data_IF_814092194973
#
_entry.id   IF_814092194973
#
_cell.length_a   1.000
_cell.length_b   1.000
_cell.length_c   1.000
_cell.angle_alpha   90.00
_cell.angle_beta   90.00
_cell.angle_gamma   90.00
#
_symmetry.space_group_name_H-M   'P 1'
#
loop_
_entity.id
_entity.type
_entity.pdbx_description
1 polymer ?
#
# COMPACT_ATOMS: atom_id res chain seq x y z
N UNK A 1 15.01 -13.18 8.48
CA UNK A 1 13.54 -13.06 7.38
C UNK A 1 13.98 -11.86 6.29
N UNK A 2 13.54 -12.50 5.33
CA UNK A 2 14.33 -12.08 3.67
C UNK A 2 13.83 -10.45 4.05
N UNK A 3 14.83 -9.80 3.25
CA UNK A 3 14.69 -8.01 3.41
C UNK A 3 13.34 -7.75 2.33
N UNK A 4 13.41 -8.41 1.56
CA UNK A 4 12.32 -8.44 0.32
C UNK A 4 11.07 -8.53 0.99
N UNK A 5 10.84 -9.64 1.97
CA UNK A 5 9.53 -9.61 2.41
C UNK A 5 9.36 -8.59 3.55
N UNK A 6 10.28 -7.96 4.39
CA UNK A 6 9.56 -6.92 5.51
C UNK A 6 9.58 -5.76 4.48
N UNK A 7 10.11 -5.65 3.15
CA UNK A 7 9.42 -4.46 2.25
C UNK A 7 8.22 -4.47 1.81
N UNK A 8 7.85 -5.66 1.60
CA UNK A 8 6.43 -5.73 1.37
C UNK A 8 5.14 -5.71 2.41
N UNK A 9 5.65 -6.39 3.81
CA UNK A 9 5.02 -5.77 4.59
C UNK A 9 4.60 -4.79 4.90
N UNK A 10 5.71 -4.29 5.02
CA UNK A 10 5.76 -2.88 5.22
C UNK A 10 5.12 -2.02 4.06
N UNK A 11 4.85 -2.08 3.18
CA UNK A 11 4.29 -1.57 2.30
C UNK A 11 2.97 -2.02 2.18
N UNK A 12 2.12 -3.51 2.88
CA UNK A 12 1.14 -3.78 2.99
C UNK A 12 0.52 -2.76 4.61
N UNK A 13 1.18 -2.40 5.32
CA UNK A 13 1.51 -2.08 6.35
C UNK A 13 0.57 -0.53 6.47
N UNK A 14 1.46 0.01 5.45
CA UNK A 14 0.84 1.55 4.94
C UNK A 14 -0.54 1.87 4.59
N UNK A 15 -0.39 0.86 3.06
CA UNK A 15 -1.98 0.93 2.34
C UNK A 15 -3.02 1.35 2.90
N UNK A 16 -4.14 1.49 2.09
CA UNK A 16 -5.71 2.13 2.57
C UNK A 16 -6.18 1.14 2.77
N UNK A 17 -6.00 -0.15 2.69
CA UNK A 17 -6.56 -1.15 3.05
C UNK A 17 -7.22 -1.26 4.49
N UNK A 18 -8.17 -1.96 4.80
CA UNK A 18 -8.69 -2.54 5.75
C UNK A 18 -7.66 -3.27 6.65
N UNK A 19 -7.80 -3.11 7.99
CA UNK A 19 -6.50 -3.98 8.97
C UNK A 19 -6.79 -5.41 8.57
N UNK A 20 -8.18 -6.19 8.74
CA UNK A 20 -8.13 -7.77 8.42
C UNK A 20 -7.73 -8.10 7.28
N UNK A 21 -7.75 -7.09 6.08
CA UNK A 21 -7.05 -7.32 4.75
C UNK A 21 -5.78 -7.13 4.89
N UNK A 22 -5.03 -6.60 5.24
CA UNK A 22 -3.66 -6.37 5.88
C UNK A 22 -3.21 -7.69 6.62
N UNK A 23 -4.16 -8.18 7.70
CA UNK A 23 -3.65 -9.04 8.32
C UNK A 23 -3.48 -10.37 7.82
N UNK A 24 -4.43 -10.41 6.90
CA UNK A 24 -4.39 -11.80 5.69
C UNK A 24 -3.32 -11.49 4.82
N UNK A 25 -3.11 -10.55 4.21
CA UNK A 25 -2.44 -10.70 3.19
C UNK A 25 -0.69 -10.66 4.01
N UNK A 26 -0.23 -10.35 5.24
CA UNK A 26 1.10 -10.43 5.78
C UNK A 26 0.52 -12.21 6.11
N UNK A 27 -0.27 -12.31 6.66
CA UNK A 27 -0.42 -13.85 7.26
C UNK A 27 0.21 -15.25 6.16
N UNK A 28 -0.41 -14.43 4.79
CA UNK A 28 -0.19 -15.53 3.57
C UNK A 28 1.02 -15.19 3.15
N UNK A 29 1.48 -14.33 2.57
CA UNK A 29 2.77 -14.10 2.41
C UNK A 29 3.78 -14.60 3.16
N UNK A 30 3.76 -14.24 4.91
CA UNK A 30 4.56 -15.40 5.60
C UNK A 30 4.36 -17.14 5.61
N UNK A 31 3.40 -17.63 5.32
CA UNK A 31 3.09 -19.40 5.00
C UNK A 31 3.04 -19.41 3.94
N UNK A 32 2.94 -18.70 2.89
CA UNK A 32 3.19 -19.26 1.17
C UNK A 32 4.45 -18.65 0.45
N UNK A 33 4.89 -17.55 1.37
CA UNK A 33 5.77 -16.67 0.90
C UNK A 33 4.99 -15.62 -0.74
N UNK A 34 5.94 -14.96 -1.41
CA UNK A 34 5.30 -14.42 -2.16
C UNK A 34 4.67 -15.05 -3.33
N UNK A 35 4.00 -15.75 -3.61
CA UNK A 35 3.10 -16.18 -4.92
C UNK A 35 2.51 -14.89 -6.30
N UNK A 36 2.78 -15.21 -7.06
CA UNK A 36 2.14 -14.82 -8.10
C UNK A 36 0.76 -13.98 -7.40
N UNK A 37 0.03 -14.81 -7.35
CA UNK A 37 -1.17 -13.96 -7.11
C UNK A 37 -1.37 -12.99 -5.85
N UNK A 38 -0.38 -13.25 -4.82
CA UNK A 38 -0.09 -12.85 -3.77
C UNK A 38 0.52 -11.07 -4.20
N UNK A 39 1.26 -10.86 -5.33
CA UNK A 39 2.20 -9.96 -6.15
C UNK A 39 1.13 -9.79 -6.66
N UNK A 40 0.19 -9.61 -7.71
CA UNK A 40 -1.08 -9.23 -8.43
C UNK A 40 -1.75 -8.45 -7.05
N UNK A 41 -2.23 -8.99 -6.25
CA UNK A 41 -3.19 -8.55 -5.05
C UNK A 41 -2.40 -6.91 -4.43
N UNK A 42 -1.39 -7.36 -3.97
CA UNK A 42 -0.17 -6.17 -3.12
C UNK A 42 -0.04 -5.04 -4.31
N UNK A 43 0.22 -5.18 -5.64
CA UNK A 43 0.25 -4.36 -6.56
C UNK A 43 -1.20 -3.66 -6.95
N UNK A 44 -2.21 -4.21 -7.21
CA UNK A 44 -3.99 -3.78 -7.32
C UNK A 44 -4.12 -3.09 -6.41
N UNK A 45 -3.77 -3.25 -4.63
CA UNK A 45 -4.32 -3.03 -3.98
C UNK A 45 -3.92 -2.43 -2.81
N UNK A 46 -2.02 -2.51 -2.96
CA UNK A 46 -1.16 -1.48 -2.30
C UNK A 46 -0.73 -0.53 -2.83
N UNK A 47 -0.18 -1.15 -3.76
CA UNK A 47 0.76 -0.24 -4.81
C UNK A 47 -0.33 0.86 -5.35
N UNK A 48 -1.16 0.76 -6.27
CA UNK A 48 -2.31 1.14 -7.10
C UNK A 48 -3.16 2.61 -5.70
N UNK A 49 -3.21 1.96 -4.41
CA UNK A 49 -3.82 2.49 -3.48
C UNK A 49 -3.07 3.82 -3.05
N UNK A 50 -1.89 3.31 -2.91
CA UNK A 50 -0.65 4.31 -2.14
C UNK A 50 -0.36 5.49 -2.93
N UNK A 51 -0.71 5.11 -4.18
CA UNK A 51 -0.39 5.97 -5.41
C UNK A 51 -1.59 7.00 -5.68
N UNK A 52 -2.81 6.46 -5.19
CA UNK A 52 -3.83 7.28 -5.55
C UNK A 52 -3.78 8.47 -4.32
N UNK A 53 -3.17 7.97 -2.88
CA UNK A 53 -3.20 8.85 -1.73
C UNK A 53 -2.05 10.07 -2.19
N UNK A 54 -1.18 9.41 -2.49
CA UNK A 54 -0.26 10.38 -3.39
C UNK A 54 -0.48 11.71 -3.91
N UNK A 55 -1.01 11.61 -5.10
CA UNK A 55 -1.96 12.13 -6.06
C UNK A 55 -2.47 13.29 -4.75
N UNK A 56 -3.76 12.50 -4.39
CA UNK A 56 -4.86 13.44 -3.19
C UNK A 56 -3.71 14.29 -2.60
N UNK A 57 -2.79 13.71 -2.28
CA UNK A 57 -1.64 14.77 -1.20
C UNK A 57 -1.18 16.01 -1.79
N UNK A 58 -0.87 15.30 -3.09
CA UNK A 58 -0.26 16.83 -3.99
C UNK A 58 -0.98 17.89 -4.37
N UNK A 59 -2.09 17.31 -4.94
CA UNK A 59 -3.74 18.02 -5.33
C UNK A 59 -3.79 18.61 -3.85
N UNK A 60 -4.08 18.32 -2.23
CA UNK A 60 -4.31 19.15 -1.06
C UNK A 60 -3.18 20.02 -1.24
N UNK A 61 -1.91 19.80 -1.42
CA UNK A 61 -0.93 20.58 -0.92
C UNK A 61 -1.21 21.90 -2.13
N UNK A 62 -1.24 21.89 -3.43
CA UNK A 62 -1.89 23.08 -4.75
C UNK A 62 -3.03 23.68 -3.68
N UNK A 63 -4.28 23.02 -3.18
CA UNK A 63 -5.29 23.79 -3.21
C UNK A 63 -4.65 24.80 -1.74
N UNK A 64 -4.41 24.26 -0.59
CA UNK A 64 -3.77 24.89 0.33
C UNK A 64 -2.53 25.99 0.00
N UNK A 65 -1.85 25.93 -1.22
CA UNK A 65 -0.93 27.39 -1.65
C UNK A 65 -1.66 27.98 -2.65
N UNK A 66 -2.56 27.54 -2.98
CA UNK A 66 -3.37 28.76 -4.17
C UNK A 66 -4.43 29.43 -3.16
N UNK A 67 -3.70 30.66 -2.64
CA UNK A 67 -4.60 32.16 -1.86
C UNK A 67 -5.84 31.73 -2.29
N UNK A 68 -6.76 31.56 -1.92
CA UNK A 68 -8.16 32.31 -1.89
C UNK A 68 -7.99 33.59 -2.23
N UNK A 69 -8.72 34.15 -3.61
CA UNK A 69 -8.90 35.31 -4.10
C UNK A 69 -9.94 35.72 -3.04
#
# INVERSE_FOLDING_TARGET
MDDKIQNIIYLIEQSPLDETIKEILIRDLKVEGLTDFLREQIKAYCLEGLKEIDQRMEEAKKALNENPA
#
